data_IF_740830405395
#
_entry.id   IF_740830405395
#
_cell.length_a   1.000
_cell.length_b   1.000
_cell.length_c   1.000
_cell.angle_alpha   90.00
_cell.angle_beta   90.00
_cell.angle_gamma   90.00
#
_symmetry.space_group_name_H-M   'P 1'
#
loop_
_entity.id
_entity.type
_entity.pdbx_description
1 polymer ?
#
# COMPACT_ATOMS: atom_id res chain seq x y z
N UNK A 1 3.75 11.58 7.14
CA UNK A 1 2.44 12.08 8.01
C UNK A 1 1.38 12.25 7.93
N UNK A 2 1.68 13.53 7.92
CA UNK A 2 0.68 14.39 7.60
C UNK A 2 -0.03 14.58 5.87
N UNK A 3 0.71 14.10 5.13
CA UNK A 3 0.43 13.76 3.12
C UNK A 3 -0.08 12.19 2.86
N UNK A 4 -0.22 11.53 3.83
CA UNK A 4 -0.59 9.65 3.86
C UNK A 4 -2.13 10.63 4.74
N UNK A 5 -2.08 10.87 5.61
CA UNK A 5 -3.28 11.06 6.75
C UNK A 5 -4.24 11.77 5.35
N UNK A 6 -3.47 12.92 4.73
CA UNK A 6 -4.66 13.60 4.26
C UNK A 6 -5.39 12.89 3.01
N UNK A 7 -4.27 11.96 2.26
CA UNK A 7 -4.90 10.95 1.62
C UNK A 7 -5.78 10.16 1.78
N UNK A 8 -5.68 9.19 2.95
CA UNK A 8 -6.57 8.27 3.43
C UNK A 8 -8.24 9.17 4.20
N UNK A 9 -7.90 10.28 4.30
CA UNK A 9 -9.45 11.30 4.54
C UNK A 9 -9.89 11.91 3.54
N UNK A 10 -9.50 11.76 2.93
CA UNK A 10 -9.65 12.78 1.51
C UNK A 10 -11.30 12.00 0.71
N UNK A 11 -12.25 12.73 0.64
CA UNK A 11 -13.01 12.08 0.44
C UNK A 11 -13.20 12.44 -1.83
N UNK A 12 -12.79 11.30 -2.19
CA UNK A 12 -12.82 11.39 -4.03
C UNK A 12 -14.42 11.80 -4.49
N UNK A 13 -14.45 13.39 -4.63
CA UNK A 13 -15.30 13.86 -5.57
C UNK A 13 -15.48 14.00 -6.74
N UNK A 14 -15.86 12.77 -6.99
CA UNK A 14 -15.61 12.08 -8.60
C UNK A 14 -16.86 13.18 -9.50
N UNK A 15 -16.20 14.66 -9.95
CA UNK A 15 -16.59 15.19 -11.00
C UNK A 15 -17.23 14.97 -11.59
N UNK A 16 -17.28 13.72 -12.39
CA UNK A 16 -17.70 12.65 -13.73
C UNK A 16 -17.70 11.57 -13.48
N UNK A 17 -19.40 11.15 -12.47
CA UNK A 17 -19.00 9.64 -12.72
C UNK A 17 -19.62 8.80 -13.63
N UNK A 18 -19.11 7.73 -14.35
CA UNK A 18 -19.73 7.47 -14.90
C UNK A 18 -21.09 6.69 -14.85
N UNK A 19 -21.10 5.90 -16.57
CA UNK A 19 -22.90 6.45 -16.12
C UNK A 19 -23.72 5.18 -14.96
N UNK A 20 -23.00 4.40 -14.70
CA UNK A 20 -23.53 3.31 -13.97
C UNK A 20 -23.36 3.69 -12.40
N UNK A 21 -22.74 4.89 -12.21
CA UNK A 21 -23.02 5.15 -11.16
C UNK A 21 -23.22 6.57 -10.77
N UNK A 22 -24.44 7.39 -11.87
CA UNK A 22 -25.08 7.87 -11.58
C UNK A 22 -26.27 7.87 -10.45
N UNK A 23 -26.20 8.51 -9.83
CA UNK A 23 -27.14 9.06 -8.33
C UNK A 23 -28.49 9.86 -9.36
N UNK A 24 -29.33 8.57 -10.57
CA UNK A 24 -29.97 9.64 -11.58
C UNK A 24 -31.17 10.38 -10.29
N UNK A 25 -32.09 9.92 -9.22
CA UNK A 25 -33.12 10.54 -8.32
C UNK A 25 -31.99 12.06 -8.05
N UNK A 26 -31.25 11.85 -7.75
CA UNK A 26 -30.19 13.57 -6.91
C UNK A 26 -30.02 14.21 -8.36
N UNK A 27 -29.15 14.12 -9.43
CA UNK A 27 -28.83 14.60 -10.44
C UNK A 27 -30.37 14.70 -11.07
N UNK A 28 -31.72 14.46 -11.24
CA UNK A 28 -32.93 15.13 -11.85
C UNK A 28 -33.06 16.25 -10.83
N UNK A 29 -33.40 15.81 -9.82
CA UNK A 29 -33.95 17.04 -8.43
C UNK A 29 -32.77 17.89 -8.25
N UNK A 30 -31.90 17.78 -8.64
CA UNK A 30 -31.17 18.97 -8.83
C UNK A 30 -30.62 20.01 -10.00
N UNK A 31 -31.06 19.36 -11.53
CA UNK A 31 -31.24 20.41 -12.67
C UNK A 31 -33.10 20.25 -13.13
N UNK A 32 -33.83 20.38 -11.82
CA UNK A 32 -34.99 20.68 -12.12
C UNK A 32 -34.93 21.97 -12.99
N UNK A 33 -34.23 23.06 -12.46
CA UNK A 33 -34.50 24.46 -12.95
C UNK A 33 -34.74 24.29 -14.74
N UNK A 34 -33.73 23.15 -15.71
CA UNK A 34 -33.12 23.00 -16.94
C UNK A 34 -34.90 21.65 -17.38
N UNK A 35 -35.59 21.87 -16.32
CA UNK A 35 -36.94 20.93 -16.75
C UNK A 35 -37.75 21.58 -18.75
N UNK A 36 -37.92 20.88 -19.23
CA UNK A 36 -38.15 20.83 -20.84
C UNK A 36 -39.33 20.37 -20.69
N UNK A 37 -40.70 21.32 -20.00
CA UNK A 37 -41.90 20.55 -20.33
C UNK A 37 -42.58 19.80 -21.54
N UNK A 38 -42.12 20.26 -22.86
CA UNK A 38 -42.96 20.34 -24.45
C UNK A 38 -42.36 18.41 -24.60
N UNK A 39 -40.85 18.07 -23.77
CA UNK A 39 -40.16 17.08 -24.07
C UNK A 39 -40.45 16.09 -22.93
N UNK A 40 -40.64 16.82 -21.61
CA UNK A 40 -40.92 16.24 -20.28
C UNK A 40 -39.70 15.93 -20.07
N UNK A 41 -38.39 16.37 -20.17
CA UNK A 41 -37.33 15.72 -19.65
C UNK A 41 -36.24 16.69 -19.54
N UNK A 42 -35.31 16.60 -18.41
CA UNK A 42 -34.39 17.02 -17.67
C UNK A 42 -32.53 17.03 -18.58
N UNK A 43 -32.35 18.16 -18.54
CA UNK A 43 -31.24 17.99 -19.35
C UNK A 43 -30.21 18.30 -17.84
N UNK A 44 -28.81 17.29 -17.89
CA UNK A 44 -28.36 17.26 -16.76
C UNK A 44 -27.06 17.93 -16.50
N UNK A 45 -26.60 19.24 -16.24
CA UNK A 45 -25.86 20.25 -16.17
C UNK A 45 -24.89 19.84 -15.03
N UNK A 46 -25.08 19.25 -13.96
CA UNK A 46 -24.50 18.39 -13.13
C UNK A 46 -24.81 17.47 -12.97
N UNK A 47 -24.11 16.41 -13.36
CA UNK A 47 -24.35 14.52 -12.62
C UNK A 47 -23.68 14.46 -11.31
N UNK A 48 -24.35 13.98 -10.47
CA UNK A 48 -23.91 13.45 -9.15
C UNK A 48 -23.92 12.21 -9.14
N UNK A 49 -22.95 11.64 -8.50
CA UNK A 49 -22.50 10.32 -8.78
C UNK A 49 -22.95 9.71 -7.52
N UNK A 50 -23.07 8.36 -7.49
CA UNK A 50 -23.22 7.41 -6.54
C UNK A 50 -21.93 7.47 -5.32
N UNK A 51 -21.55 8.28 -3.86
CA UNK A 51 -20.53 7.99 -3.87
C UNK A 51 -20.50 6.53 -3.27
N UNK A 52 -19.70 5.49 -4.21
CA UNK A 52 -19.35 4.25 -3.78
C UNK A 52 -18.40 4.54 -2.50
N UNK A 53 -19.05 4.11 -1.09
CA UNK A 53 -18.14 4.38 -0.54
C UNK A 53 -16.83 2.98 -0.93
N UNK A 54 -15.70 3.64 -1.45
CA UNK A 54 -14.81 2.95 -1.23
C UNK A 54 -13.91 2.76 -0.24
N UNK A 55 -13.68 1.11 0.02
CA UNK A 55 -13.12 0.76 1.46
C UNK A 55 -12.23 1.25 1.63
N UNK A 56 -12.24 2.69 2.61
CA UNK A 56 -11.06 2.89 2.96
C UNK A 56 -9.53 1.93 3.65
N UNK A 57 -8.71 2.21 3.40
CA UNK A 57 -7.29 1.42 4.08
C UNK A 57 -7.45 2.23 5.32
N UNK A 58 -7.60 0.88 6.06
CA UNK A 58 -7.42 1.05 7.46
C UNK A 58 -6.71 0.28 8.51
N UNK A 59 -5.99 -0.69 7.56
CA UNK A 59 -5.05 -1.60 8.18
C UNK A 59 -3.84 -0.95 7.57
N UNK A 60 -2.21 -1.54 7.76
CA UNK A 60 -1.12 -1.51 6.76
C UNK A 60 -0.17 -2.68 7.71
N UNK A 61 0.04 -3.37 6.91
CA UNK A 61 0.78 -4.92 7.24
C UNK A 61 2.29 -4.09 6.64
N UNK A 62 3.42 -4.07 7.54
CA UNK A 62 4.72 -3.62 6.81
C UNK A 62 5.95 -4.72 6.68
N UNK A 63 6.08 -5.34 6.16
CA UNK A 63 7.36 -6.48 5.86
C UNK A 63 8.88 -5.81 5.51
N UNK A 64 9.47 -5.95 7.09
CA UNK A 64 10.45 -5.72 6.60
C UNK A 64 11.75 -6.78 6.39
N UNK A 65 12.76 -6.33 5.30
CA UNK A 65 13.66 -7.34 5.38
C UNK A 65 14.94 -7.23 6.19
N UNK A 66 15.22 -8.01 6.85
CA UNK A 66 16.63 -7.91 7.86
C UNK A 66 17.94 -9.20 7.55
N UNK A 67 17.55 -9.61 6.01
CA UNK A 67 18.59 -10.53 5.21
C UNK A 67 20.35 -9.45 5.28
N UNK A 68 20.85 -9.99 5.07
CA UNK A 68 22.32 -9.76 4.99
C UNK A 68 22.91 -9.04 3.99
N UNK A 69 21.83 -9.11 3.03
CA UNK A 69 22.24 -7.93 2.40
C UNK A 69 21.54 -6.34 2.10
N UNK A 70 20.00 -6.38 3.16
CA UNK A 70 19.61 -5.31 3.76
C UNK A 70 20.64 -4.27 4.48
N UNK A 71 21.86 -4.96 5.10
CA UNK A 71 22.32 -4.21 6.28
C UNK A 71 22.84 -2.91 6.27
N UNK A 72 22.88 -2.18 4.44
CA UNK A 72 23.14 -0.89 4.15
C UNK A 72 21.75 -0.09 4.30
N UNK A 73 20.85 -0.78 3.81
CA UNK A 73 19.58 0.04 3.54
C UNK A 73 18.60 0.02 5.07
N UNK A 74 18.92 -1.06 5.73
CA UNK A 74 18.40 -0.43 7.05
C UNK A 74 18.15 0.02 7.54
N UNK A 75 18.67 1.53 7.84
CA UNK A 75 18.48 2.95 8.48
C UNK A 75 17.39 3.24 7.99
N UNK A 76 16.94 3.57 6.76
CA UNK A 76 16.03 3.79 5.36
C UNK A 76 15.16 2.86 5.80
N UNK A 77 14.92 1.36 6.02
CA UNK A 77 13.82 0.76 6.69
C UNK A 77 13.42 0.66 8.18
N UNK A 78 14.36 1.58 9.10
CA UNK A 78 13.69 2.06 10.37
C UNK A 78 13.06 3.44 10.13
N UNK A 79 13.06 4.55 8.87
CA UNK A 79 12.52 5.76 9.37
C UNK A 79 11.24 5.30 8.30
N UNK A 80 10.98 4.56 7.70
CA UNK A 80 9.94 4.06 6.72
C UNK A 80 8.87 3.00 7.98
N UNK A 81 9.52 2.48 8.69
CA UNK A 81 8.67 2.43 9.74
C UNK A 81 8.45 3.26 10.36
N UNK A 82 8.75 4.17 10.98
CA UNK A 82 8.93 5.17 12.16
C UNK A 82 7.49 6.35 11.29
N UNK A 83 8.01 6.17 10.21
CA UNK A 83 6.50 7.04 9.33
C UNK A 83 5.32 6.53 9.56
N UNK A 84 5.38 5.08 9.38
CA UNK A 84 4.03 4.77 9.19
C UNK A 84 3.12 4.43 10.94
N UNK A 85 4.56 4.35 11.74
CA UNK A 85 3.25 3.70 12.94
C UNK A 85 3.38 4.94 13.33
N UNK A 86 3.37 6.18 12.95
CA UNK A 86 2.96 7.78 13.65
C UNK A 86 2.05 7.87 12.97
N UNK A 87 1.23 7.79 11.56
CA UNK A 87 -0.28 7.71 11.11
C UNK A 87 -1.52 7.20 11.83
N UNK A 88 -1.70 7.92 12.72
CA UNK A 88 -3.24 7.88 14.12
C UNK A 88 -4.32 7.26 13.19
N UNK A 89 -4.67 7.01 12.26
CA UNK A 89 -6.04 6.56 11.49
C UNK A 89 -5.53 5.18 11.00
N UNK A 90 -4.37 4.47 11.31
CA UNK A 90 -4.07 3.12 10.49
C UNK A 90 -3.84 2.21 12.18
N UNK A 91 -4.52 1.10 11.48
CA UNK A 91 -3.70 -0.03 12.50
C UNK A 91 -2.35 -0.51 11.90
N UNK A 92 -1.27 -0.22 12.48
CA UNK A 92 0.45 -0.60 11.73
C UNK A 92 0.59 -1.97 12.51
N UNK A 93 0.98 -3.01 11.73
CA UNK A 93 1.64 -3.59 12.20
C UNK A 93 2.96 -3.98 11.66
N UNK A 94 3.71 -4.48 11.91
CA UNK A 94 5.08 -4.29 11.82
C UNK A 94 5.58 -5.67 11.49
N UNK A 95 6.75 -6.26 10.76
CA UNK A 95 7.10 -7.65 10.92
C UNK A 95 8.39 -7.64 10.48
N UNK A 96 8.91 -8.56 11.27
CA UNK A 96 10.67 -8.02 10.65
C UNK A 96 10.54 -9.89 10.29
N UNK A 97 11.86 -9.88 9.18
CA UNK A 97 11.97 -11.41 8.50
C UNK A 97 13.29 -11.58 7.92
N UNK A 98 13.79 -12.85 7.55
CA UNK A 98 14.59 -13.16 6.90
C UNK A 98 14.20 -14.89 6.44
N UNK A 99 14.97 -16.13 6.61
CA UNK A 99 13.59 -16.76 6.84
C UNK A 99 13.19 -17.18 7.93
N UNK A 100 13.07 -16.61 9.24
CA UNK A 100 11.84 -16.06 10.61
C UNK A 100 11.60 -15.24 10.55
N UNK A 101 10.25 -15.10 11.23
CA UNK A 101 9.06 -14.33 10.92
C UNK A 101 9.02 -13.57 12.74
N UNK A 102 9.47 -12.61 12.35
CA UNK A 102 9.12 -11.84 13.66
C UNK A 102 7.93 -10.80 13.71
N UNK A 103 7.00 -10.75 14.25
CA UNK A 103 5.70 -9.70 14.51
C UNK A 103 6.40 -9.31 16.10
N UNK A 104 6.44 -7.68 15.49
CA UNK A 104 6.70 -6.79 16.37
C UNK A 104 5.86 -5.67 16.70
N UNK A 105 4.74 -5.90 16.26
CA UNK A 105 3.61 -4.85 16.47
C UNK A 105 3.13 -4.29 17.41
N UNK A 106 3.33 -5.48 18.56
CA UNK A 106 3.32 -4.67 19.90
C UNK A 106 4.06 -3.91 20.39
N UNK A 107 5.57 -3.44 19.54
CA UNK A 107 6.54 -2.73 20.27
C UNK A 107 6.71 -1.57 19.60
N UNK A 108 5.85 -1.07 19.06
CA UNK A 108 5.80 0.05 18.09
C UNK A 108 5.76 1.54 18.56
N UNK A 109 6.01 1.55 20.42
CA UNK A 109 6.44 2.82 21.08
C UNK A 109 7.78 3.32 20.21
N UNK A 110 8.80 2.13 20.03
CA UNK A 110 9.86 2.47 19.43
C UNK A 110 10.40 1.37 18.40
N UNK A 111 10.23 1.81 17.30
CA UNK A 111 10.26 1.18 16.17
C UNK A 111 11.95 0.87 15.44
N UNK A 112 12.62 2.23 16.39
CA UNK A 112 14.32 2.09 15.69
C UNK A 112 14.74 1.01 16.51
N UNK A 113 14.86 1.21 17.82
CA UNK A 113 15.35 0.09 18.84
C UNK A 113 14.65 -1.02 18.59
N UNK A 114 13.73 -1.45 18.31
CA UNK A 114 13.20 -2.80 17.65
C UNK A 114 13.92 -3.48 16.60
N UNK A 115 13.76 -2.47 15.35
CA UNK A 115 14.88 -3.06 14.64
C UNK A 115 16.21 -3.34 14.28
N UNK A 116 16.45 -2.42 15.50
CA UNK A 116 18.53 -2.40 15.78
C UNK A 116 18.44 -3.62 17.03
N UNK A 117 17.79 -3.77 17.67
CA UNK A 117 17.81 -5.04 18.69
C UNK A 117 17.50 -6.67 18.02
N UNK A 118 16.51 -6.49 17.01
CA UNK A 118 16.65 -7.93 16.36
C UNK A 118 17.11 -8.25 14.82
N UNK A 119 18.35 -8.61 15.02
CA UNK A 119 19.88 -8.73 14.02
C UNK A 119 18.99 -10.39 14.24
N UNK A 120 18.60 -10.46 12.95
CA UNK A 120 18.07 -11.65 11.99
C UNK A 120 19.34 -12.25 11.09
N UNK A 121 19.90 -11.76 10.30
CA UNK A 121 21.44 -12.06 9.37
C UNK A 121 21.13 -13.15 8.48
N UNK A 122 20.30 -13.89 8.21
CA UNK A 122 19.72 -14.86 7.68
C UNK A 122 19.67 -14.73 6.07
N UNK A 123 19.36 -15.85 5.60
CA UNK A 123 18.93 -15.50 3.74
C UNK A 123 17.66 -14.50 3.98
N UNK A 124 16.98 -14.73 2.71
CA UNK A 124 15.67 -14.02 2.67
C UNK A 124 14.47 -15.17 1.94
N UNK A 125 13.46 -14.88 2.59
CA UNK A 125 12.45 -15.55 2.58
C UNK A 125 11.05 -14.93 2.12
N UNK A 126 10.68 -14.02 1.44
CA UNK A 126 9.52 -13.07 1.17
C UNK A 126 8.59 -14.13 0.81
N UNK A 127 8.31 -15.35 0.30
CA UNK A 127 7.05 -15.45 0.12
C UNK A 127 6.15 -15.89 1.71
N UNK A 128 7.40 -16.64 2.70
CA UNK A 128 7.19 -16.92 3.93
C UNK A 128 6.80 -15.36 4.61
N UNK A 129 7.31 -14.50 4.16
CA UNK A 129 6.90 -13.24 4.90
C UNK A 129 5.51 -13.04 4.01
N UNK A 130 5.12 -12.96 2.91
CA UNK A 130 3.36 -12.73 2.36
C UNK A 130 2.61 -13.74 2.66
N UNK A 131 2.91 -14.96 2.89
CA UNK A 131 1.88 -16.03 3.86
C UNK A 131 1.85 -15.73 4.79
N UNK A 132 2.10 -15.43 5.97
CA UNK A 132 2.58 -14.56 7.28
C UNK A 132 1.17 -13.49 7.19
N UNK A 133 1.68 -12.75 6.24
CA UNK A 133 0.87 -11.14 6.14
C UNK A 133 -1.02 -12.00 5.34
N UNK A 134 -0.52 -12.98 4.91
CA UNK A 134 -2.05 -13.28 4.46
C UNK A 134 -2.88 -14.33 5.41
N UNK A 135 -2.28 -14.80 6.04
CA UNK A 135 -2.95 -15.59 7.26
C UNK A 135 -3.00 -14.67 8.45
N UNK A 136 -2.16 -13.98 8.99
CA UNK A 136 -2.50 -13.04 10.34
C UNK A 136 -3.45 -11.54 9.60
N UNK A 137 -3.86 -11.12 8.43
CA UNK A 137 -4.35 -10.14 8.02
C UNK A 137 -6.48 -10.45 8.25
N UNK A 138 -7.19 -10.31 8.89
CA UNK A 138 -8.42 -9.95 9.15
C UNK A 138 -9.16 -9.57 7.55
N UNK A 139 -8.92 -8.58 7.29
CA UNK A 139 -9.30 -7.47 6.25
C UNK A 139 -8.34 -7.07 4.83
N UNK A 140 -7.72 -7.91 4.40
CA UNK A 140 -7.04 -8.03 3.21
C UNK A 140 -7.51 -6.94 2.58
N UNK A 141 -9.05 -6.90 2.16
CA UNK A 141 -9.08 -5.64 1.14
C UNK A 141 -9.45 -4.26 1.57
N UNK A 142 -9.09 -4.36 2.78
CA UNK A 142 -9.27 -3.06 3.45
C UNK A 142 -7.95 -3.03 3.89
N UNK A 143 -6.29 -3.41 3.50
CA UNK A 143 -5.64 -3.57 4.24
C UNK A 143 -4.28 -3.21 2.60
N UNK A 144 -3.22 -2.42 2.69
CA UNK A 144 -2.34 -2.10 2.72
C UNK A 144 -1.14 -2.89 3.04
N UNK A 145 -0.73 -3.79 1.96
CA UNK A 145 0.57 -4.50 2.39
C UNK A 145 2.10 -3.77 1.57
N UNK A 146 3.26 -3.30 2.49
CA UNK A 146 4.15 -2.71 2.41
C UNK A 146 5.34 -3.75 2.18
N UNK A 147 6.52 -3.75 1.31
CA UNK A 147 7.27 -4.63 1.83
C UNK A 147 8.30 -3.80 1.56
N UNK A 148 9.55 -3.96 2.23
CA UNK A 148 10.79 -3.63 2.10
C UNK A 148 12.01 -4.21 1.98
N UNK A 149 12.74 -4.70 0.79
CA UNK A 149 13.39 -5.45 0.37
C UNK A 149 14.16 -4.93 -1.09
N UNK A 150 15.41 -5.82 -0.91
CA UNK A 150 16.04 -5.72 -2.26
C UNK A 150 15.73 -6.67 -3.08
N UNK A 151 14.59 -7.70 -2.85
CA UNK A 151 13.79 -8.92 -3.62
C UNK A 151 14.73 -9.96 -3.85
N UNK A 152 16.04 -9.89 -2.86
CA UNK A 152 17.13 -11.23 -3.21
C UNK A 152 16.79 -12.19 -2.76
N UNK A 153 15.34 -13.11 -3.29
CA UNK A 153 15.03 -13.97 -2.59
C UNK A 153 16.32 -15.53 -2.17
N UNK A 154 16.67 -15.96 -1.72
CA UNK A 154 17.17 -16.83 -1.47
C UNK A 154 16.72 -18.08 -1.25
N UNK A 155 15.37 -18.43 -1.10
CA UNK A 155 14.50 -19.62 -0.86
C UNK A 155 14.15 -20.28 -1.97
N UNK A 156 13.10 -19.67 -2.29
CA UNK A 156 12.40 -20.87 -3.25
C UNK A 156 11.49 -19.26 -4.08
N UNK A 157 12.14 -19.24 -5.33
CA UNK A 157 11.47 -17.92 -6.16
C UNK A 157 10.29 -18.20 -6.65
N UNK A 158 9.77 -19.02 -6.99
CA UNK A 158 8.74 -20.16 -7.75
C UNK A 158 7.32 -20.07 -6.66
N UNK A 159 7.62 -20.51 -5.35
CA UNK A 159 7.07 -20.40 -4.42
C UNK A 159 6.66 -18.61 -3.82
N UNK A 160 7.50 -18.19 -3.91
CA UNK A 160 7.69 -16.53 -3.82
C UNK A 160 6.78 -15.68 -4.89
N UNK A 161 6.47 -16.20 -6.45
CA UNK A 161 5.94 -15.60 -6.92
C UNK A 161 4.31 -16.04 -6.69
N UNK A 162 3.84 -17.58 -6.87
CA UNK A 162 2.93 -17.48 -6.41
C UNK A 162 2.36 -17.50 -5.10
N UNK A 163 2.84 -16.86 -4.37
CA UNK A 163 2.22 -16.16 -3.54
C UNK A 163 1.95 -14.65 -3.32
N UNK A 164 3.12 -14.19 -3.80
CA UNK A 164 2.84 -12.61 -4.05
C UNK A 164 1.99 -12.59 -5.10
N UNK A 165 1.41 -13.84 -5.93
CA UNK A 165 0.18 -13.50 -7.20
C UNK A 165 -1.35 -13.31 -6.01
N UNK A 166 -1.14 -14.44 -5.42
CA UNK A 166 -2.21 -14.98 -4.22
C UNK A 166 -2.46 -13.24 -3.40
N UNK A 167 -1.51 -12.71 -2.63
CA UNK A 167 -1.35 -11.36 -2.18
C UNK A 167 -2.08 -10.42 -2.88
N UNK A 168 -1.53 -9.90 -4.12
CA UNK A 168 -2.15 -8.87 -5.02
C UNK A 168 -3.54 -9.17 -5.49
N UNK A 169 -4.47 -10.41 -5.50
CA UNK A 169 -4.99 -10.43 -5.74
C UNK A 169 -6.11 -10.43 -4.32
N UNK A 170 -5.81 -10.62 -3.26
CA UNK A 170 -6.30 -10.17 -2.22
C UNK A 170 -6.28 -9.05 -1.15
N UNK A 171 -5.28 -8.36 -1.08
CA UNK A 171 -5.07 -7.34 -0.28
C UNK A 171 -5.48 -5.97 -0.90
N UNK A 172 -5.77 -4.93 -0.81
CA UNK A 172 -6.46 -3.98 -1.35
C UNK A 172 -5.37 -3.00 -1.96
N UNK A 173 -4.26 -3.49 -1.79
CA UNK A 173 -3.00 -2.98 -2.97
C UNK A 173 -1.81 -3.36 -2.30
N UNK A 174 -0.26 -3.78 -2.90
CA UNK A 174 1.09 -4.01 -2.18
C UNK A 174 1.56 -3.15 -2.87
N UNK A 175 2.61 -2.44 -2.27
CA UNK A 175 3.46 -1.51 -2.65
C UNK A 175 4.74 -1.91 -1.55
N UNK A 176 5.99 -2.19 -2.56
CA UNK A 176 7.47 -2.65 -2.81
C UNK A 176 8.18 -1.68 -2.79
N UNK A 177 8.66 -1.03 -1.47
CA UNK A 177 10.11 -0.01 -1.22
C UNK A 177 11.16 -1.09 -1.44
N UNK A 178 11.67 -0.72 -2.81
CA UNK A 178 13.41 -1.16 -2.98
C UNK A 178 13.84 -0.55 -2.32
N UNK A 179 15.25 -1.80 -2.05
CA UNK A 179 16.22 -0.52 -1.21
C UNK A 179 17.23 -0.15 -2.08
N UNK A 180 17.85 0.67 -1.43
CA UNK A 180 18.77 1.90 -2.03
C UNK A 180 20.07 1.46 -0.96
N UNK A 181 21.36 1.29 -1.20
CA UNK A 181 22.19 1.65 -0.88
C UNK A 181 22.37 3.33 -0.28
N UNK A 182 23.34 3.74 0.87
CA UNK A 182 23.82 5.00 1.15
C UNK A 182 23.89 6.12 0.43
N UNK A 183 24.68 5.34 -0.57
CA UNK A 183 24.22 6.20 -1.61
C UNK A 183 23.48 6.93 -3.08
N UNK A 184 22.55 6.14 -3.00
CA UNK A 184 21.09 6.44 -2.83
C UNK A 184 21.05 5.04 -4.19
N UNK A 185 21.79 4.31 -4.71
CA UNK A 185 21.88 3.63 -5.78
C UNK A 185 21.11 1.82 -5.84
N UNK A 186 20.65 1.65 -6.21
CA UNK A 186 20.00 0.59 -6.77
C UNK A 186 20.84 -0.77 -6.46
N UNK A 187 19.81 -1.60 -5.53
CA UNK A 187 20.62 -2.77 -4.78
C UNK A 187 19.63 -3.60 -5.03
N UNK A 188 18.63 -3.50 -5.68
CA UNK A 188 17.38 -4.78 -5.74
C UNK A 188 17.40 -5.78 -7.38
N UNK A 189 16.81 -7.22 -7.38
CA UNK A 189 16.85 -7.38 -8.49
C UNK A 189 15.59 -7.25 -8.67
N UNK A 190 16.31 -6.55 -10.35
CA UNK A 190 15.44 -6.04 -11.24
C UNK A 190 14.63 -6.89 -11.68
N UNK A 191 14.90 -8.31 -12.00
CA UNK A 191 14.05 -9.44 -12.83
C UNK A 191 13.06 -9.40 -12.21
N UNK A 192 13.12 -10.00 -10.68
CA UNK A 192 11.94 -9.84 -9.59
C UNK A 192 10.73 -8.42 -9.93
N UNK A 193 11.60 -7.19 -9.50
CA UNK A 193 10.41 -6.04 -9.42
C UNK A 193 10.03 -5.77 -10.99
N UNK A 194 10.32 -6.55 -11.78
CA UNK A 194 9.86 -6.32 -12.93
C UNK A 194 8.14 -7.40 -13.21
N UNK A 195 8.67 -8.43 -12.46
CA UNK A 195 7.75 -9.46 -12.57
C UNK A 195 6.46 -9.02 -11.06
N UNK A 196 6.92 -8.50 -10.14
CA UNK A 196 5.76 -7.79 -9.34
C UNK A 196 5.57 -6.15 -10.56
N UNK A 197 5.76 -5.98 -10.95
CA UNK A 197 4.99 -4.75 -11.42
C UNK A 197 3.89 -5.30 -12.61
N UNK A 198 4.28 -6.88 -13.05
CA UNK A 198 3.28 -7.40 -14.19
C UNK A 198 2.12 -8.02 -13.75
N UNK A 199 2.33 -8.56 -11.53
CA UNK A 199 1.52 -8.52 -11.36
C UNK A 199 0.46 -7.72 -10.42
N UNK A 200 0.22 -6.31 -10.81
CA UNK A 200 -0.17 -5.09 -10.18
C UNK A 200 0.48 -4.90 -9.14
N UNK A 201 1.77 -5.12 -8.49
CA UNK A 201 1.97 -4.64 -7.28
C UNK A 201 3.09 -3.70 -7.71
N UNK A 202 2.85 -2.52 -6.94
CA UNK A 202 3.86 -1.13 -7.00
C UNK A 202 5.24 -1.35 -6.37
N UNK A 203 5.94 -1.27 -7.22
CA UNK A 203 7.69 -1.38 -7.16
C UNK A 203 7.76 -0.04 -7.43
N UNK A 204 8.29 1.01 -6.41
CA UNK A 204 8.98 2.33 -5.79
C UNK A 204 10.61 2.36 -5.13
N UNK A 205 11.71 2.29 -6.05
CA UNK A 205 13.00 3.01 -5.44
C UNK A 205 12.50 4.77 -5.06
N UNK A 206 12.77 5.00 -3.72
CA UNK A 206 11.95 6.45 -2.78
C UNK A 206 13.44 6.45 -1.85
N UNK A 207 13.96 7.58 -1.72
CA UNK A 207 13.97 8.06 -0.54
C UNK A 207 13.17 8.17 0.68
N UNK A 208 13.57 8.26 2.16
CA UNK A 208 12.62 8.57 3.18
C UNK A 208 11.67 10.20 3.09
N UNK A 209 12.73 10.86 2.51
CA UNK A 209 11.77 12.79 2.23
C UNK A 209 11.01 12.21 1.36
N UNK A 210 11.06 11.98 0.17
CA UNK A 210 9.97 11.60 -0.89
C UNK A 210 8.87 10.55 -0.70
N UNK A 211 9.21 9.72 0.40
CA UNK A 211 8.31 8.32 0.46
C UNK A 211 7.00 8.93 1.13
N UNK A 212 6.77 9.56 1.96
CA UNK A 212 5.56 10.27 2.43
C UNK A 212 4.55 10.68 1.31
N UNK A 213 4.61 11.49 0.27
CA UNK A 213 4.55 11.92 -1.03
C UNK A 213 4.41 10.72 -2.55
N UNK A 214 5.19 9.78 -1.93
CA UNK A 214 4.57 8.95 -2.72
C UNK A 214 3.61 7.72 -2.19
N UNK A 215 3.86 7.09 -1.42
CA UNK A 215 2.63 6.40 -0.56
C UNK A 215 1.32 7.38 -0.59
N UNK A 216 1.16 8.54 -0.78
CA UNK A 216 -0.30 9.43 -0.37
C UNK A 216 -0.82 9.41 -1.92
N UNK A 217 0.31 9.53 -3.01
CA UNK A 217 -0.05 9.41 -4.54
C UNK A 217 -0.98 8.05 -4.62
N UNK A 218 -0.20 6.53 -4.34
CA UNK A 218 -0.76 5.66 -4.66
C UNK A 218 -1.40 5.26 -3.92
N UNK A 219 -2.00 5.75 -2.60
CA UNK A 219 -3.83 5.30 -2.21
C UNK A 219 -4.26 6.36 -2.65
N UNK A 220 -3.76 7.58 -3.08
CA UNK A 220 -5.35 7.77 -3.82
C UNK A 220 -5.28 7.68 -5.25
N UNK A 221 -3.96 6.88 -5.99
CA UNK A 221 -4.69 6.24 -7.13
C UNK A 221 -5.31 4.89 -7.13
N UNK A 222 -5.00 4.19 -5.99
CA UNK A 222 -5.84 2.54 -5.60
C UNK A 222 -7.47 2.99 -5.47
N UNK A 223 -7.86 4.46 -5.28
CA UNK A 223 -9.28 4.81 -5.63
C UNK A 223 -9.75 5.18 -6.51
N UNK A 224 -9.29 4.98 -7.67
CA UNK A 224 -9.59 4.82 -8.63
C UNK A 224 -10.05 3.81 -9.49
#
# INVERSE_FOLDING_TARGET
>A
TAAIGRALRSPLLNRKPKYNHIHWHKTIYKNLHTYLPDTRSVIPEKLIGRQMRQKSIDTIYILIDQSGSMYESLIYAAIYGCIFSRIPALNTHLILFDTEIADVSGQLSDPVDVLFSTHMGGGTDIGKAFQYALQSCPNPERSLLVLISDLDETEDVDSMLATAKIASDTFKKILVILALNQEGKATWNKEIAEIYTALDITCVASTPEQFPELCAREIILSRS
#
